data_IF_978889118899
#
_entry.id   IF_978889118899
#
_cell.length_a   1.000
_cell.length_b   1.000
_cell.length_c   1.000
_cell.angle_alpha   90.00
_cell.angle_beta   90.00
_cell.angle_gamma   90.00
#
_symmetry.space_group_name_H-M   'P 1'
#
loop_
_entity.id
_entity.type
_entity.pdbx_description
1 polymer ?
#
# COMPACT_ATOMS: atom_id res chain seq x y z
N UNK A 1 -56.45 29.77 49.50
CA UNK A 1 -55.93 28.28 50.37
C UNK A 1 -55.77 27.50 49.39
N UNK A 2 -54.66 27.63 48.48
CA UNK A 2 -54.08 26.53 47.83
C UNK A 2 -54.50 26.95 46.14
N UNK A 3 -52.93 26.88 45.39
CA UNK A 3 -51.97 26.99 45.04
C UNK A 3 -51.88 25.41 44.07
N UNK A 4 -51.95 25.92 42.86
CA UNK A 4 -51.39 24.71 41.91
C UNK A 4 -50.56 25.47 40.72
N UNK A 5 -49.17 25.18 40.95
CA UNK A 5 -48.42 25.49 39.97
C UNK A 5 -48.05 24.29 39.42
N UNK A 6 -48.08 23.84 38.07
CA UNK A 6 -47.96 23.12 37.05
C UNK A 6 -46.34 23.67 36.32
N UNK A 7 -45.61 23.06 37.09
CA UNK A 7 -44.16 23.83 36.67
C UNK A 7 -43.94 22.32 35.20
N UNK A 8 -43.77 23.51 34.02
CA UNK A 8 -43.11 22.76 32.98
C UNK A 8 -41.80 22.45 32.86
N UNK A 9 -41.30 21.33 32.88
CA UNK A 9 -40.37 20.76 33.18
C UNK A 9 -39.80 20.63 31.59
N UNK A 10 -38.59 21.62 31.22
CA UNK A 10 -37.85 21.52 29.99
C UNK A 10 -36.87 20.62 30.59
N UNK A 11 -36.93 19.49 29.90
CA UNK A 11 -35.91 18.45 29.54
C UNK A 11 -35.08 19.11 28.66
N UNK A 12 -33.56 19.24 28.80
CA UNK A 12 -33.13 19.78 27.82
C UNK A 12 -32.07 18.52 27.49
N UNK A 13 -32.31 18.13 26.27
CA UNK A 13 -31.69 17.47 25.49
C UNK A 13 -30.20 17.75 24.75
N UNK A 14 -29.34 17.85 26.38
CA UNK A 14 -27.66 17.88 26.00
C UNK A 14 -27.65 16.94 24.77
N UNK A 15 -27.28 17.36 23.56
CA UNK A 15 -27.05 16.54 22.63
C UNK A 15 -25.29 16.25 22.74
N UNK A 16 -24.59 15.62 23.58
CA UNK A 16 -23.70 14.99 23.47
C UNK A 16 -22.95 14.60 22.07
N UNK A 17 -22.34 15.83 21.70
CA UNK A 17 -21.61 15.65 20.46
C UNK A 17 -20.62 14.36 20.97
N UNK A 18 -20.52 13.69 20.91
CA UNK A 18 -19.93 12.45 20.73
C UNK A 18 -18.35 13.09 19.80
N UNK A 19 -17.41 13.28 21.38
CA UNK A 19 -16.48 13.51 20.74
C UNK A 19 -15.37 12.03 20.61
N UNK A 20 -15.53 11.68 19.13
CA UNK A 20 -14.93 10.91 18.08
C UNK A 20 -13.06 11.02 18.46
N UNK A 21 -13.18 9.88 19.55
CA UNK A 21 -11.57 10.31 19.87
C UNK A 21 -10.43 10.09 18.82
N UNK A 22 -10.07 11.09 18.11
CA UNK A 22 -8.69 11.01 17.36
C UNK A 22 -7.98 10.60 17.32
N UNK A 23 -7.57 9.34 18.27
CA UNK A 23 -5.93 9.27 18.77
C UNK A 23 -5.75 7.38 18.29
N UNK A 24 -6.54 7.51 17.32
CA UNK A 24 -5.79 6.09 16.63
C UNK A 24 -5.05 6.94 15.52
N UNK A 25 -3.63 7.23 15.52
CA UNK A 25 -2.76 7.64 15.07
C UNK A 25 -1.79 6.64 15.39
N UNK A 26 -0.96 5.51 14.32
CA UNK A 26 -0.44 4.40 14.50
C UNK A 26 1.51 4.89 15.10
N UNK A 27 1.49 6.09 14.80
CA UNK A 27 2.72 6.71 14.98
C UNK A 27 3.30 7.11 16.62
N UNK A 28 2.21 6.78 17.37
CA UNK A 28 2.48 7.83 18.76
C UNK A 28 2.70 6.68 19.94
N UNK A 29 3.33 5.68 20.09
CA UNK A 29 3.71 4.74 21.45
C UNK A 29 5.19 4.33 20.83
N UNK A 30 5.68 4.01 21.69
CA UNK A 30 7.14 3.45 22.33
C UNK A 30 7.17 1.93 21.71
N UNK A 31 6.33 2.38 19.99
CA UNK A 31 6.29 0.47 19.43
C UNK A 31 7.62 0.93 18.55
N UNK A 32 8.05 -0.49 18.20
CA UNK A 32 8.78 -0.60 16.99
C UNK A 32 8.24 -0.86 15.74
N UNK A 33 8.14 -0.55 15.00
CA UNK A 33 7.36 -0.88 13.75
C UNK A 33 8.64 -1.41 12.45
N UNK A 34 7.72 -2.32 12.05
CA UNK A 34 8.62 -3.36 10.79
C UNK A 34 7.70 -2.91 9.54
N UNK A 35 8.55 -2.08 9.09
CA UNK A 35 7.90 -1.86 7.20
C UNK A 35 8.63 -2.37 6.16
N UNK A 36 7.72 -3.80 6.05
CA UNK A 36 8.09 -4.65 4.93
C UNK A 36 8.29 -3.78 3.77
N UNK A 37 9.72 -3.39 3.88
CA UNK A 37 10.26 -2.91 2.08
C UNK A 37 10.11 -3.60 1.12
N UNK A 38 9.28 -3.11 0.46
CA UNK A 38 8.81 -3.32 -1.33
C UNK A 38 8.13 -4.74 -0.95
N UNK A 39 7.38 -4.95 0.07
CA UNK A 39 7.00 -6.25 0.85
C UNK A 39 7.82 -7.21 1.34
N UNK A 40 7.66 -8.50 1.56
CA UNK A 40 9.04 -9.34 1.76
C UNK A 40 9.52 -9.84 0.83
N UNK A 41 10.27 -8.76 0.01
CA UNK A 41 11.46 -8.87 -0.97
C UNK A 41 12.24 -9.77 -0.87
N UNK A 42 12.49 -10.33 0.36
CA UNK A 42 13.93 -11.25 0.76
C UNK A 42 13.24 -12.75 0.05
N UNK A 43 12.20 -12.49 0.45
CA UNK A 43 11.37 -14.04 -0.17
C UNK A 43 10.20 -13.70 -1.45
N UNK A 44 10.06 -12.84 -1.86
CA UNK A 44 9.00 -12.83 -2.77
C UNK A 44 9.66 -11.39 -4.06
N UNK A 45 9.26 -11.70 -5.13
CA UNK A 45 9.50 -10.77 -6.00
C UNK A 45 9.52 -9.05 -5.42
N UNK A 46 9.54 -8.54 -5.47
CA UNK A 46 9.71 -6.76 -4.99
C UNK A 46 8.74 -5.98 -5.61
N UNK A 47 7.49 -4.86 -4.99
CA UNK A 47 6.25 -4.81 -5.62
C UNK A 47 5.65 -5.80 -6.21
N UNK A 48 5.42 -6.64 -6.12
CA UNK A 48 4.30 -7.34 -6.42
C UNK A 48 3.34 -7.48 -5.37
N UNK A 49 1.83 -7.98 -5.90
CA UNK A 49 0.69 -8.12 -4.63
C UNK A 49 1.33 -9.38 -3.67
N UNK A 50 2.14 -10.83 -4.26
CA UNK A 50 2.32 -11.25 -3.95
C UNK A 50 3.57 -11.32 -2.44
N UNK A 51 4.36 -10.29 -2.70
CA UNK A 51 5.16 -10.01 -1.97
C UNK A 51 4.45 -9.33 -0.79
N UNK A 52 3.60 -8.29 -0.90
CA UNK A 52 2.96 -7.43 0.12
C UNK A 52 1.93 -8.52 0.81
N UNK A 53 1.40 -9.28 0.22
CA UNK A 53 0.71 -10.40 1.23
C UNK A 53 1.51 -11.22 1.59
N UNK A 54 2.49 -11.53 1.08
CA UNK A 54 3.61 -12.16 2.26
C UNK A 54 4.14 -11.29 3.65
N UNK A 55 4.05 -10.03 2.87
CA UNK A 55 4.88 -8.82 4.26
C UNK A 55 3.37 -9.13 5.32
N UNK A 56 2.27 -8.87 5.17
CA UNK A 56 1.16 -8.82 6.19
C UNK A 56 1.18 -10.47 6.63
N UNK A 57 1.70 -11.39 5.96
CA UNK A 57 1.40 -13.02 6.64
C UNK A 57 2.41 -12.86 7.44
N UNK A 58 4.02 -12.56 7.76
CA UNK A 58 5.16 -12.07 8.32
C UNK A 58 4.48 -11.44 9.14
N UNK A 59 3.50 -10.17 9.69
CA UNK A 59 3.41 -9.58 10.47
C UNK A 59 3.99 -8.35 10.14
N UNK A 60 4.37 -7.92 9.10
CA UNK A 60 4.55 -6.53 8.80
C UNK A 60 3.59 -5.21 9.36
N UNK A 61 3.73 -4.26 9.70
CA UNK A 61 2.92 -3.08 10.10
C UNK A 61 2.20 -1.88 9.01
N UNK A 62 3.52 -2.37 7.77
CA UNK A 62 3.27 -1.11 7.06
C UNK A 62 3.65 -2.07 5.67
N UNK A 63 3.05 -1.89 4.57
CA UNK A 63 3.25 -2.06 3.19
C UNK A 63 4.13 -1.18 2.44
N UNK A 64 5.41 -0.82 1.91
CA UNK A 64 5.61 0.20 1.52
C UNK A 64 6.09 -0.02 0.03
N UNK A 65 6.24 0.91 -0.53
CA UNK A 65 5.90 1.02 -1.97
C UNK A 65 6.41 2.36 -2.15
N UNK A 66 7.54 2.37 -3.36
CA UNK A 66 8.07 3.17 -4.13
C UNK A 66 7.23 3.15 -5.44
N UNK A 67 7.18 4.27 -5.51
CA UNK A 67 5.97 5.06 -6.82
C UNK A 67 6.76 5.83 -8.16
N UNK A 68 6.98 4.80 -9.20
CA UNK A 68 6.69 5.78 -10.56
C UNK A 68 5.52 5.94 -11.45
N UNK A 69 5.79 6.92 -12.30
CA UNK A 69 4.59 6.72 -12.96
C UNK A 69 4.32 6.49 -14.45
N UNK A 70 3.70 6.05 -15.61
CA UNK A 70 3.76 5.66 -16.61
C UNK A 70 3.93 7.09 -17.23
N UNK A 71 4.06 7.10 -18.87
CA UNK A 71 3.76 7.73 -19.90
C UNK A 71 2.33 8.08 -19.97
N UNK A 72 1.43 7.38 -19.70
CA UNK A 72 -0.08 7.44 -19.88
C UNK A 72 -0.68 8.31 -18.28
N UNK A 73 0.31 8.76 -17.36
CA UNK A 73 0.59 9.15 -15.98
C UNK A 73 -0.54 8.21 -15.02
N UNK A 74 -0.29 6.90 -15.36
CA UNK A 74 -0.55 5.82 -14.12
C UNK A 74 0.59 6.16 -13.07
N UNK A 75 0.12 5.82 -11.65
CA UNK A 75 1.29 5.31 -10.59
C UNK A 75 1.30 4.10 -10.35
N UNK A 76 2.78 3.57 -10.83
CA UNK A 76 3.12 2.37 -10.00
C UNK A 76 4.21 1.86 -9.03
N UNK A 77 3.98 1.11 -8.56
CA UNK A 77 4.82 0.34 -7.81
C UNK A 77 5.91 -0.50 -8.22
N UNK A 78 6.72 0.71 -8.23
CA UNK A 78 8.31 0.10 -8.74
C UNK A 78 9.59 0.81 -8.43
N UNK A 79 10.37 0.07 -7.83
CA UNK A 79 11.98 1.20 -7.24
C UNK A 79 12.92 1.84 -8.00
N UNK A 80 12.82 1.03 -9.23
CA UNK A 80 14.11 1.92 -10.33
C UNK A 80 13.14 2.70 -11.10
N UNK A 81 13.51 3.98 -11.81
CA UNK A 81 13.20 4.34 -12.95
C UNK A 81 12.95 3.33 -14.64
N UNK A 82 13.38 2.93 -14.72
CA UNK A 82 13.27 1.70 -15.48
C UNK A 82 13.01 0.20 -15.28
N UNK A 83 12.22 -0.65 -16.16
CA UNK A 83 11.68 -2.37 -15.90
C UNK A 83 12.94 -3.00 -15.73
N UNK A 84 14.11 -3.03 -16.36
CA UNK A 84 15.14 -3.60 -16.45
C UNK A 84 16.12 -4.48 -15.77
N UNK A 85 15.85 -3.92 -14.54
CA UNK A 85 15.78 -5.03 -13.39
C UNK A 85 15.03 -5.85 -13.18
N UNK A 86 13.53 -5.92 -12.59
CA UNK A 86 12.54 -6.62 -12.13
C UNK A 86 11.56 -7.00 -13.32
N UNK A 87 11.39 -6.97 -14.09
CA UNK A 87 10.71 -7.27 -15.32
C UNK A 87 11.68 -8.19 -16.47
N UNK A 88 11.36 -8.50 -17.91
CA UNK A 88 11.83 -9.03 -18.77
C UNK A 88 11.65 -8.35 -20.08
N UNK A 89 11.47 -6.55 -19.75
CA UNK A 89 11.27 -5.70 -20.30
C UNK A 89 12.91 -4.77 -20.58
N UNK A 90 13.06 -3.63 -21.04
CA UNK A 90 13.92 -2.66 -21.26
C UNK A 90 13.43 -1.23 -21.15
N UNK A 91 13.70 -0.09 -20.82
CA UNK A 91 13.75 0.82 -20.96
C UNK A 91 12.70 2.00 -19.66
N UNK A 92 12.31 3.08 -19.99
CA UNK A 92 12.31 3.81 -18.88
C UNK A 92 10.89 3.79 -18.57
N UNK A 93 10.27 3.78 -17.08
CA UNK A 93 8.86 3.77 -16.89
C UNK A 93 8.30 4.66 -17.49
N UNK A 94 8.30 6.39 -17.62
CA UNK A 94 7.86 7.03 -18.24
C UNK A 94 7.40 6.99 -19.71
N UNK A 95 8.27 6.00 -20.73
CA UNK A 95 8.26 6.29 -21.74
C UNK A 95 7.39 4.99 -22.08
N UNK A 96 6.97 4.37 -21.20
CA UNK A 96 5.97 2.99 -21.01
C UNK A 96 4.94 3.10 -20.58
N UNK A 97 3.41 2.84 -21.53
CA UNK A 97 2.11 3.13 -21.49
C UNK A 97 2.04 1.77 -19.92
N UNK A 98 1.10 2.38 -19.24
CA UNK A 98 0.64 1.81 -18.56
C UNK A 98 -0.19 -0.31 -18.82
N UNK A 99 -0.63 -0.07 -20.23
CA UNK A 99 -1.30 -1.56 -21.00
C UNK A 99 0.54 -2.38 -21.23
N UNK A 100 1.41 -1.55 -21.68
CA UNK A 100 2.75 -2.02 -22.35
C UNK A 100 3.95 -2.72 -21.11
N UNK A 101 3.45 -2.25 -20.07
CA UNK A 101 4.22 -2.63 -18.68
C UNK A 101 3.55 -3.46 -17.78
N UNK A 102 2.32 -3.48 -18.16
CA UNK A 102 1.01 -4.98 -17.80
C UNK A 102 1.52 -6.31 -18.43
N UNK A 103 1.84 -6.27 -19.56
CA UNK A 103 2.35 -7.17 -20.49
C UNK A 103 4.15 -7.88 -19.59
N UNK A 104 4.77 -7.44 -19.36
CA UNK A 104 6.02 -7.54 -18.43
C UNK A 104 5.66 -8.40 -17.36
N UNK A 105 6.91 -9.62 -17.47
CA UNK A 105 6.94 -10.50 -16.52
C UNK A 105 7.60 -9.63 -15.54
N UNK A 106 7.30 -9.39 -13.33
CA UNK A 106 7.39 -8.70 -13.10
C UNK A 106 8.09 -9.92 -12.26
N UNK A 107 8.26 -10.90 -12.07
CA UNK A 107 8.25 -12.05 -11.10
C UNK A 107 9.38 -13.49 -11.38
N UNK A 108 9.83 -13.74 -12.80
CA UNK A 108 10.61 -14.67 -13.01
C UNK A 108 12.10 -14.34 -12.81
N UNK A 109 12.62 -12.78 -12.92
CA UNK A 109 14.29 -12.16 -12.39
C UNK A 109 14.29 -12.41 -11.24
N UNK A 110 13.18 -12.47 -9.54
CA UNK A 110 13.60 -13.19 -8.34
C UNK A 110 14.08 -14.48 -8.32
N UNK A 111 13.34 -15.86 -9.10
CA UNK A 111 13.64 -16.92 -8.90
C UNK A 111 15.03 -16.98 -9.90
N UNK A 112 15.30 -16.31 -10.73
CA UNK A 112 16.91 -16.50 -11.24
C UNK A 112 17.80 -16.03 -10.79
N UNK A 113 17.60 -14.83 -9.86
CA UNK A 113 18.26 -14.46 -9.14
C UNK A 113 18.44 -14.97 -7.67
N UNK A 114 17.24 -15.55 -7.38
CA UNK A 114 17.15 -16.52 -5.77
C UNK A 114 16.83 -17.85 -6.01
N UNK A 115 17.86 -18.78 -6.69
CA UNK A 115 16.97 -20.06 -6.68
C UNK A 115 16.47 -20.89 -5.35
N UNK A 116 17.30 -20.78 -4.33
CA UNK A 116 16.50 -20.89 -2.86
C UNK A 116 15.60 -20.72 -2.40
N UNK A 117 15.01 -19.71 -2.83
CA UNK A 117 13.60 -18.92 -3.13
C UNK A 117 12.55 -19.27 -4.12
N UNK A 118 12.92 -19.56 -5.02
CA UNK A 118 12.27 -19.55 -6.21
C UNK A 118 11.00 -20.62 -6.59
N UNK A 119 9.91 -19.69 -6.82
CA UNK A 119 8.62 -20.41 -6.91
C UNK A 119 7.81 -20.72 -7.62
N UNK A 120 7.26 -21.20 -8.53
CA UNK A 120 6.36 -21.45 -9.72
C UNK A 120 5.37 -20.27 -9.97
N UNK A 121 5.04 -20.22 -8.80
CA UNK A 121 3.98 -19.16 -8.31
C UNK A 121 4.48 -17.51 -8.92
N UNK A 122 5.70 -17.41 -8.80
CA UNK A 122 6.20 -15.78 -9.09
C UNK A 122 6.25 -16.09 -10.56
N UNK A 123 6.73 -16.73 -11.40
CA UNK A 123 6.86 -16.05 -12.47
C UNK A 123 4.95 -15.85 -13.00
N UNK A 124 5.01 -14.59 -14.30
CA UNK A 124 4.39 -14.16 -14.91
C UNK A 124 3.71 -12.94 -13.58
N UNK A 125 4.57 -12.57 -13.03
CA UNK A 125 3.44 -11.65 -12.37
C UNK A 125 3.60 -10.50 -13.15
N UNK A 126 2.85 -9.49 -12.30
CA UNK A 126 2.83 -8.19 -13.02
C UNK A 126 3.07 -7.21 -12.36
N UNK A 127 3.52 -5.69 -12.34
CA UNK A 127 3.84 -4.66 -11.87
C UNK A 127 2.29 -4.19 -11.47
N UNK A 128 2.07 -3.81 -10.46
CA UNK A 128 0.51 -3.76 -9.75
C UNK A 128 0.71 -2.09 -9.88
N UNK A 129 -0.66 -1.54 -10.20
CA UNK A 129 -0.63 0.23 -10.10
C UNK A 129 -0.82 0.47 -8.75
N UNK A 130 -0.65 1.40 -8.01
CA UNK A 130 -0.99 2.11 -6.53
C UNK A 130 -2.81 1.82 -6.45
N UNK A 131 -3.62 2.12 -7.23
CA UNK A 131 -4.77 1.63 -7.30
C UNK A 131 -5.03 0.64 -6.78
N UNK A 132 -4.55 -0.71 -7.40
CA UNK A 132 -4.58 -2.47 -7.33
C UNK A 132 -3.98 -2.36 -5.55
N UNK A 133 -3.05 -1.87 -5.56
CA UNK A 133 -2.48 -2.22 -3.83
C UNK A 133 -3.60 -1.57 -2.84
N UNK A 134 -4.46 -0.46 -3.30
CA UNK A 134 -5.23 -0.15 -2.18
C UNK A 134 -6.67 -0.81 -2.32
N UNK A 135 -6.86 -1.47 -3.58
CA UNK A 135 -8.14 -2.42 -3.92
C UNK A 135 -7.62 -3.42 -3.34
N UNK A 136 -6.78 -3.97 -3.22
CA UNK A 136 -6.38 -5.11 -2.87
C UNK A 136 -5.82 -5.15 -1.32
N UNK A 137 -5.63 -4.39 -0.59
CA UNK A 137 -5.06 -4.42 1.00
C UNK A 137 -6.30 -3.26 1.89
N UNK A 138 -7.15 -2.76 0.89
CA UNK A 138 -8.14 -1.52 1.62
C UNK A 138 -7.86 -0.55 2.93
N UNK A 139 -7.88 0.07 3.52
CA UNK A 139 -8.40 0.97 4.30
C UNK A 139 -7.04 0.44 5.82
N UNK A 140 -7.47 -0.75 6.19
CA UNK A 140 -7.19 -1.03 7.10
C UNK A 140 -5.44 -1.43 7.40
N UNK A 141 -5.04 -1.74 6.42
CA UNK A 141 -3.27 -1.55 5.64
C UNK A 141 -2.77 -0.24 6.37
N UNK A 142 -1.90 -0.13 6.56
CA UNK A 142 -0.96 0.83 6.91
C UNK A 142 0.44 1.14 5.76
N UNK A 143 0.51 1.73 4.92
CA UNK A 143 1.14 2.31 3.63
C UNK A 143 2.18 3.15 4.14
N UNK A 144 3.62 2.83 3.55
CA UNK A 144 4.70 3.63 3.91
C UNK A 144 4.61 4.20 2.18
N UNK A 145 4.54 5.14 1.67
CA UNK A 145 4.71 5.45 0.69
C UNK A 145 5.79 6.34 -0.20
N UNK A 146 6.67 5.94 -1.13
CA UNK A 146 7.67 7.26 -1.25
C UNK A 146 7.47 7.70 -2.43
N UNK A 147 7.64 8.60 -2.97
CA UNK A 147 7.71 9.75 -3.76
C UNK A 147 9.56 9.88 -4.18
N UNK A 148 9.40 9.18 -5.97
CA UNK A 148 10.66 8.44 -6.06
C UNK A 148 10.75 10.60 -6.93
N UNK A 149 11.38 10.35 -8.05
CA UNK A 149 12.10 11.25 -9.08
C UNK A 149 10.90 12.13 -9.53
N UNK A 150 10.05 12.88 -9.57
CA UNK A 150 8.74 13.75 -9.72
C UNK A 150 9.05 14.81 -10.81
N UNK A 151 10.54 15.12 -11.28
CA UNK A 151 10.81 15.61 -12.31
C UNK A 151 11.79 15.11 -13.75
N UNK A 152 11.56 13.65 -13.64
CA UNK A 152 12.27 12.38 -14.37
C UNK A 152 11.00 12.36 -15.38
#
# INVERSE_FOLDING_TARGET
MIGAAFILQAVSMSASAAHENHSNSPIYEDKIVNIAHRGASGYAPEHTIPAYQLGERMKGDYIEIDLQMTKDGRLIAMHDESVDRTTDGTGLVKDLTLTEIKKLDAGTWFNEKNPQMAKKKYEGLVVPTLEEVFKKFGREANYYIETKSPEV
#
